data_IF_328175301197
#
_entry.id   IF_328175301197
#
_cell.length_a   1.000
_cell.length_b   1.000
_cell.length_c   1.000
_cell.angle_alpha   90.00
_cell.angle_beta   90.00
_cell.angle_gamma   90.00
#
_symmetry.space_group_name_H-M   'P 1'
#
loop_
_entity.id
_entity.type
_entity.pdbx_description
1 polymer ?
#
# COMPACT_ATOMS: atom_id res chain seq x y z
N UNK A 1 -0.86 14.69 -7.56
CA UNK A 1 -1.60 13.36 -7.45
C UNK A 1 -0.50 12.37 -6.86
N UNK A 2 -0.93 11.42 -5.94
CA UNK A 2 0.29 11.34 -5.33
C UNK A 2 0.07 9.97 -4.83
N UNK A 3 -1.02 8.76 -4.86
CA UNK A 3 -0.91 8.10 -4.83
C UNK A 3 -0.90 6.97 -6.06
N UNK A 4 -0.49 5.97 -6.40
CA UNK A 4 -0.09 4.80 -7.61
C UNK A 4 -1.61 3.82 -6.80
N UNK A 5 -1.87 3.39 -7.94
CA UNK A 5 -2.40 1.64 -7.95
C UNK A 5 -1.44 1.13 -8.57
N UNK A 6 -1.41 -0.44 -7.87
CA UNK A 6 0.12 -1.12 -8.32
C UNK A 6 -0.89 -2.54 -7.78
N UNK A 7 -0.58 -3.81 -9.01
CA UNK A 7 -0.94 -4.54 -9.05
C UNK A 7 0.02 -5.64 -8.41
N UNK A 8 -0.29 -6.80 -8.62
CA UNK A 8 0.01 -8.01 -8.75
C UNK A 8 1.49 -8.39 -9.77
N UNK A 9 1.22 -8.04 -11.13
CA UNK A 9 1.66 -7.82 -12.02
C UNK A 9 3.24 -6.74 -12.26
N UNK A 10 3.12 -5.86 -11.45
CA UNK A 10 3.72 -4.53 -11.59
C UNK A 10 4.60 -4.26 -10.04
N UNK A 11 4.26 -5.26 -8.68
CA UNK A 11 4.40 -4.39 -7.36
C UNK A 11 6.00 -5.04 -6.84
N UNK A 12 6.98 -5.81 -7.98
CA UNK A 12 7.94 -5.74 -7.49
C UNK A 12 8.94 -5.05 -7.90
N UNK A 13 8.51 -3.95 -9.62
CA UNK A 13 8.99 -2.94 -10.16
C UNK A 13 9.02 -2.05 -9.20
N UNK A 14 7.44 -2.03 -8.98
CA UNK A 14 7.61 -0.74 -8.22
C UNK A 14 7.46 0.06 -6.80
N UNK A 15 7.43 -1.64 -5.99
CA UNK A 15 7.54 -1.58 -4.78
C UNK A 15 8.96 -1.89 -4.49
N UNK A 16 9.57 -3.21 -4.40
CA UNK A 16 10.38 -3.98 -4.10
C UNK A 16 11.64 -3.41 -4.43
N UNK A 17 11.37 -2.95 -6.14
CA UNK A 17 12.60 -2.40 -6.80
C UNK A 17 12.98 -0.65 -6.94
N UNK A 18 11.73 0.07 -5.51
CA UNK A 18 12.11 1.33 -5.40
C UNK A 18 13.32 1.93 -4.83
N UNK A 19 13.68 2.80 -5.01
CA UNK A 19 14.64 3.29 -4.23
C UNK A 19 14.21 4.38 -3.46
N UNK A 20 12.48 4.69 -3.25
CA UNK A 20 12.40 5.01 -2.40
C UNK A 20 11.90 4.46 -1.42
N UNK A 21 11.27 5.02 -0.15
CA UNK A 21 10.66 4.18 0.73
C UNK A 21 9.08 4.50 0.20
N UNK A 22 8.67 2.94 0.62
CA UNK A 22 6.96 2.87 -0.07
C UNK A 22 5.91 2.40 0.91
N UNK A 23 4.68 2.84 0.85
CA UNK A 23 3.73 2.90 1.60
C UNK A 23 2.85 1.81 0.59
N UNK A 24 2.66 1.09 0.99
CA UNK A 24 1.52 -0.19 0.27
C UNK A 24 0.14 -0.14 1.28
N UNK A 25 -0.75 0.20 0.60
CA UNK A 25 -2.01 0.56 1.44
C UNK A 25 -2.60 -0.95 0.24
N UNK A 26 -3.07 -1.86 1.06
CA UNK A 26 -3.82 -3.18 0.72
C UNK A 26 -5.41 -2.74 1.36
N UNK A 27 -6.54 -2.55 0.18
CA UNK A 27 -7.66 -1.97 -0.03
C UNK A 27 -8.61 -2.73 -0.69
N UNK A 28 -9.98 -2.64 -0.54
CA UNK A 28 -10.95 -3.01 -0.91
C UNK A 28 -12.11 -2.35 -1.28
N UNK A 29 -12.89 -2.50 -2.45
CA UNK A 29 -13.75 -1.51 -3.03
C UNK A 29 -15.02 -1.31 -1.66
N UNK A 30 -15.33 -2.95 -1.54
CA UNK A 30 -16.50 -2.99 -0.48
C UNK A 30 -15.90 -2.43 1.20
N UNK A 31 -14.56 -2.14 1.54
CA UNK A 31 -14.40 -2.32 2.79
C UNK A 31 -14.27 -0.70 3.07
N UNK A 32 -15.42 -0.55 3.77
CA UNK A 32 -15.70 1.12 4.05
C UNK A 32 -14.81 1.83 5.01
N UNK A 33 -13.51 1.06 5.96
CA UNK A 33 -12.84 1.86 6.52
C UNK A 33 -11.50 2.33 5.57
N UNK A 34 -11.46 1.29 4.41
CA UNK A 34 -10.60 1.72 3.38
C UNK A 34 -10.74 2.75 2.80
N UNK A 35 -12.06 2.82 2.38
CA UNK A 35 -12.58 4.60 1.41
C UNK A 35 -12.30 5.62 2.27
N UNK A 36 -12.79 5.64 3.35
CA UNK A 36 -12.36 6.52 3.77
C UNK A 36 -10.98 6.70 4.37
N UNK A 37 -10.04 5.95 4.21
CA UNK A 37 -8.55 5.82 4.78
C UNK A 37 -8.24 6.84 3.29
N UNK A 38 -8.90 6.28 2.36
CA UNK A 38 -8.09 6.81 0.69
C UNK A 38 -8.08 8.06 0.34
N UNK A 39 -8.89 9.20 0.68
CA UNK A 39 -8.62 10.73 0.48
C UNK A 39 -7.14 11.14 1.47
N UNK A 40 -7.48 10.44 2.88
CA UNK A 40 -6.41 11.30 4.26
C UNK A 40 -5.06 10.49 3.65
N UNK A 41 -4.74 9.04 2.60
CA UNK A 41 -3.61 8.96 2.03
C UNK A 41 -2.90 9.71 0.66
N UNK A 42 -4.04 10.25 -0.05
CA UNK A 42 -3.59 11.20 -1.03
C UNK A 42 -3.89 12.57 -0.70
N UNK A 43 -4.02 13.10 0.89
CA UNK A 43 -3.86 14.18 1.09
C UNK A 43 -2.17 14.16 1.53
N UNK A 44 -1.65 12.54 2.56
CA UNK A 44 -0.66 13.21 2.99
C UNK A 44 0.56 12.44 1.80
N UNK A 45 0.17 12.08 0.67
CA UNK A 45 0.76 11.77 -0.10
C UNK A 45 1.27 12.91 -0.75
N UNK A 46 0.73 14.26 -0.63
CA UNK A 46 0.57 15.48 -1.43
C UNK A 46 2.03 16.47 -0.58
N UNK A 47 2.14 16.07 0.77
CA UNK A 47 2.76 16.64 1.97
C UNK A 47 4.18 15.70 2.24
N UNK A 48 4.09 14.42 1.44
CA UNK A 48 5.43 13.74 1.80
C UNK A 48 5.95 13.07 0.37
N UNK A 49 6.70 13.79 -0.09
CA UNK A 49 7.42 13.41 -1.15
C UNK A 49 8.06 12.55 -1.38
N UNK A 50 8.79 12.42 -0.09
CA UNK A 50 10.08 11.60 0.16
C UNK A 50 9.24 10.00 0.33
N UNK A 51 8.14 9.88 0.27
CA UNK A 51 8.03 8.36 0.69
C UNK A 51 6.64 8.38 -0.41
N UNK A 52 6.63 7.11 -1.25
CA UNK A 52 5.82 7.02 -2.85
C UNK A 52 4.53 6.04 -1.65
N UNK A 53 3.54 6.69 -2.00
CA UNK A 53 2.00 5.17 -1.22
C UNK A 53 1.54 4.87 -3.09
N UNK A 54 1.19 3.90 -2.56
CA UNK A 54 1.20 2.60 -3.58
C UNK A 54 -0.41 2.23 -3.07
N UNK A 55 -1.06 1.54 -3.97
CA UNK A 55 -2.53 1.16 -3.43
C UNK A 55 -2.61 -0.16 -4.30
N UNK A 56 -3.07 -1.20 -3.48
CA UNK A 56 -2.71 -2.34 -3.98
C UNK A 56 -4.13 -2.99 -3.61
N UNK A 57 -5.30 -3.31 -4.84
CA UNK A 57 -6.38 -3.71 -4.25
C UNK A 57 -6.62 -5.20 -4.36
N UNK A 58 -6.99 -6.10 -2.98
CA UNK A 58 -6.60 -7.45 -2.80
C UNK A 58 -7.83 -8.12 -3.58
N UNK A 59 -8.45 -7.98 -4.06
CA UNK A 59 -9.75 -8.67 -4.95
C UNK A 59 -9.00 -9.08 -6.12
N UNK A 60 -8.01 -7.97 -6.79
CA UNK A 60 -7.73 -8.12 -8.18
C UNK A 60 -6.16 -8.38 -7.86
N UNK A 61 -5.47 -8.06 -6.63
CA UNK A 61 -4.39 -8.66 -6.70
C UNK A 61 -3.98 -9.26 -5.31
N UNK A 62 -4.26 -10.83 -5.31
CA UNK A 62 -4.69 -11.68 -4.26
C UNK A 62 -2.92 -11.57 -4.39
N UNK A 63 -1.97 -12.30 -4.84
CA UNK A 63 -0.83 -12.49 -4.61
C UNK A 63 0.09 -11.51 -3.99
N UNK A 64 -0.09 -10.64 -3.63
CA UNK A 64 1.31 -10.27 -3.05
C UNK A 64 0.33 -9.57 -1.22
N UNK A 65 -0.82 -9.50 -1.27
CA UNK A 65 -1.18 -9.58 0.35
C UNK A 65 -1.16 -11.34 0.99
N UNK A 66 -1.51 -11.97 0.25
CA UNK A 66 -0.72 -13.62 0.91
C UNK A 66 0.41 -13.42 0.97
N UNK A 67 1.40 -13.15 0.21
CA UNK A 67 2.58 -13.55 0.60
C UNK A 67 3.51 -12.14 1.59
N UNK A 68 2.60 -11.62 1.95
CA UNK A 68 3.00 -10.42 3.35
C UNK A 68 1.92 -10.62 4.30
N UNK A 69 1.19 -11.56 4.19
CA UNK A 69 0.65 -11.99 5.32
C UNK A 69 -0.88 -11.04 5.93
N UNK A 70 -0.79 -10.51 4.54
CA UNK A 70 -2.14 -9.30 4.81
C UNK A 70 -3.58 -10.37 5.31
N UNK A 71 -4.15 -10.00 6.31
CA UNK A 71 -5.46 -10.97 6.94
C UNK A 71 -6.82 -9.92 6.83
N UNK A 72 -6.34 -8.31 7.24
CA UNK A 72 -7.37 -8.24 7.08
C UNK A 72 -7.39 -6.22 6.27
N UNK A 73 -8.12 -5.75 6.07
CA UNK A 73 -8.29 -4.57 5.60
C UNK A 73 -8.88 -3.31 6.33
N UNK A 74 -8.25 -2.39 6.22
CA UNK A 74 -6.99 -1.59 5.42
C UNK A 74 -5.76 -2.23 6.51
N UNK A 75 -4.52 -2.51 5.44
CA UNK A 75 -3.24 -2.99 6.21
C UNK A 75 -2.23 -1.92 5.27
N UNK A 76 -1.56 -1.38 6.09
CA UNK A 76 -0.57 -0.42 5.55
C UNK A 76 0.81 -1.50 6.05
N UNK A 77 1.71 -1.41 4.95
CA UNK A 77 3.13 -2.11 5.39
C UNK A 77 3.98 -1.19 4.30
N UNK A 78 5.08 -0.71 5.79
CA UNK A 78 6.47 0.29 4.54
C UNK A 78 7.47 -0.58 4.07
N UNK A 79 7.87 -0.39 3.29
CA UNK A 79 9.43 -1.33 2.41
C UNK A 79 10.00 -0.16 1.98
N UNK A 80 11.25 -0.22 2.32
CA UNK A 80 12.52 0.19 1.77
C UNK A 80 13.27 -0.79 1.40
N UNK A 81 13.82 -0.33 0.26
CA UNK A 81 15.17 -1.31 -0.43
C UNK A 81 14.63 -2.30 -0.57
N UNK A 82 13.40 -2.78 -0.77
CA UNK A 82 12.91 -4.44 -1.14
C UNK A 82 12.93 -4.78 -0.03
N UNK A 83 12.59 -4.56 1.40
CA UNK A 83 12.40 -5.02 2.21
C UNK A 83 11.52 -4.43 3.48
N UNK A 84 10.64 -5.37 4.30
CA UNK A 84 9.58 -4.95 4.72
C UNK A 84 9.99 -4.03 5.64
N UNK A 85 10.13 -2.91 6.31
CA UNK A 85 10.29 -2.36 7.95
C UNK A 85 9.76 -2.38 8.60
N UNK A 86 8.41 -2.40 8.82
CA UNK A 86 7.30 -2.65 10.04
C UNK A 86 6.31 -3.45 9.02
N UNK A 87 5.40 -3.80 9.83
CA UNK A 87 4.32 -3.97 9.84
C UNK A 87 3.38 -3.51 11.06
N UNK A 88 2.90 -2.42 10.40
CA UNK A 88 2.19 -1.70 10.80
C UNK A 88 0.97 -1.58 10.48
N UNK A 89 0.13 -2.55 11.90
CA UNK A 89 -1.05 -2.81 11.27
C UNK A 89 -1.91 -1.73 12.00
N UNK A 90 -2.60 -0.91 11.25
CA UNK A 90 -3.37 0.61 11.75
C UNK A 90 -4.95 -0.49 11.47
N UNK A 91 -5.25 -0.53 12.22
CA UNK A 91 -6.63 -0.55 12.46
C UNK A 91 -7.84 0.33 12.50
N UNK A 92 -8.24 0.56 11.63
CA UNK A 92 -9.20 1.87 11.84
C UNK A 92 -10.23 1.45 11.58
#
# INVERSE_FOLDING_TARGET
MATHAVNDGNFESEVLKSDQVVLVDFWAEWCGPCRALGPKLEDLSNEMTDVKIVKVNVDESPEAPAKYGVRGIPTMILFKNGEQLDLSLIHI
#
